data_IF_746087424939
#
_entry.id   IF_746087424939
#
_cell.length_a   1.000
_cell.length_b   1.000
_cell.length_c   1.000
_cell.angle_alpha   90.00
_cell.angle_beta   90.00
_cell.angle_gamma   90.00
#
_symmetry.space_group_name_H-M   'P 1'
#
loop_
_entity.id
_entity.type
_entity.pdbx_description
1 polymer ?
#
# COMPACT_ATOMS: atom_id res chain seq x y z
N UNK A 1 -14.71 15.23 -6.44
CA UNK A 1 -14.27 13.84 -6.77
C UNK A 1 -14.17 13.10 -6.00
N UNK A 2 -14.22 11.90 -5.36
CA UNK A 2 -13.79 10.74 -4.67
C UNK A 2 -13.07 9.40 -5.08
N UNK A 3 -11.81 9.15 -5.01
CA UNK A 3 -11.12 8.39 -5.07
C UNK A 3 -10.66 7.41 -4.13
N UNK A 4 -11.10 5.84 -4.48
CA UNK A 4 -10.72 4.98 -3.60
C UNK A 4 -9.08 4.12 -4.36
N UNK A 5 -8.42 4.12 -2.90
CA UNK A 5 -7.23 3.54 -3.40
C UNK A 5 -7.14 2.20 -2.03
N UNK A 6 -6.73 1.06 -2.59
CA UNK A 6 -6.47 -0.16 -2.03
C UNK A 6 -5.43 0.08 -1.58
N UNK A 7 -5.71 -0.29 -0.19
CA UNK A 7 -3.68 -0.42 0.86
C UNK A 7 -4.27 -1.87 1.46
N UNK A 8 -2.74 -2.42 1.82
CA UNK A 8 -2.67 -3.42 2.04
C UNK A 8 -1.37 -3.19 3.10
N UNK A 9 -1.97 -3.80 4.58
CA UNK A 9 -1.45 -3.48 5.69
C UNK A 9 -0.30 -4.68 6.50
N UNK A 10 0.49 -4.42 6.82
CA UNK A 10 1.31 -5.52 7.68
C UNK A 10 1.80 -4.97 9.06
N UNK A 11 1.98 -5.78 9.76
CA UNK A 11 2.84 -5.68 11.18
C UNK A 11 4.05 -6.74 10.36
N UNK A 12 5.70 -5.58 11.40
CA UNK A 12 6.54 -6.16 11.76
C UNK A 12 6.69 -7.24 12.64
N UNK A 13 7.66 -7.70 12.83
CA UNK A 13 8.41 -7.98 14.53
C UNK A 13 8.33 -7.43 15.38
N UNK A 14 8.99 -6.12 15.40
CA UNK A 14 8.66 -5.45 16.27
C UNK A 14 7.82 -4.08 16.55
N UNK A 15 6.62 -4.28 15.79
CA UNK A 15 4.78 -3.79 15.58
C UNK A 15 4.87 -2.58 14.87
N UNK A 16 5.84 -2.46 13.66
CA UNK A 16 6.06 -1.46 13.30
C UNK A 16 4.81 -1.53 12.08
N UNK A 17 4.19 -1.34 11.51
CA UNK A 17 2.73 -1.09 10.54
C UNK A 17 3.48 -0.54 9.69
N UNK A 18 3.15 -1.12 8.32
CA UNK A 18 3.89 -1.50 6.85
C UNK A 18 2.47 -1.45 6.16
N UNK A 19 2.63 -0.01 5.42
CA UNK A 19 1.22 0.26 4.78
C UNK A 19 2.05 0.32 3.15
N UNK A 20 1.32 -0.33 2.05
CA UNK A 20 1.45 0.03 0.72
C UNK A 20 0.23 0.10 -0.08
N UNK A 21 0.24 1.06 -1.18
CA UNK A 21 -0.51 0.91 -2.12
C UNK A 21 -0.30 0.01 -3.60
N UNK A 22 -0.81 -0.69 -3.30
CA UNK A 22 -0.29 -1.98 -4.88
C UNK A 22 -0.63 -0.74 -6.37
N UNK A 23 -1.27 0.27 -5.94
CA UNK A 23 -1.96 1.03 -7.57
C UNK A 23 -0.43 1.90 -8.41
N UNK A 24 0.50 1.64 -6.91
CA UNK A 24 1.66 2.43 -7.62
C UNK A 24 2.76 1.63 -6.78
N UNK A 25 4.00 1.56 -7.86
CA UNK A 25 5.32 1.18 -7.78
C UNK A 25 5.60 1.58 -6.61
N UNK A 26 6.29 0.88 -5.88
CA UNK A 26 7.17 1.28 -4.30
C UNK A 26 6.35 2.58 -3.71
N UNK A 27 5.09 2.82 -3.84
CA UNK A 27 4.30 3.68 -2.50
C UNK A 27 4.03 2.75 -1.38
N UNK A 28 5.05 3.26 -0.24
CA UNK A 28 4.77 2.43 1.01
C UNK A 28 4.92 3.65 2.34
N UNK A 29 4.75 3.10 3.18
CA UNK A 29 4.92 4.16 4.47
C UNK A 29 5.12 2.91 5.60
N UNK A 30 5.35 3.60 6.99
CA UNK A 30 4.96 2.98 7.83
C UNK A 30 4.60 4.14 9.13
N UNK A 31 4.34 3.07 10.50
CA UNK A 31 3.79 4.38 11.80
C UNK A 31 3.98 3.25 12.47
N UNK A 32 3.89 4.09 13.70
CA UNK A 32 3.71 3.02 14.94
C UNK A 32 2.17 2.46 15.68
N UNK A 33 1.44 3.14 14.88
CA UNK A 33 0.02 2.26 15.24
C UNK A 33 -0.45 2.61 13.86
N UNK A 34 -1.62 2.17 13.09
CA UNK A 34 -2.48 2.08 11.78
C UNK A 34 -2.80 3.08 11.63
N UNK A 35 -3.26 4.27 12.61
CA UNK A 35 -3.60 6.03 12.05
C UNK A 35 -2.35 6.39 11.49
N UNK A 36 -1.61 5.93 12.37
CA UNK A 36 -0.27 7.22 11.68
C UNK A 36 0.30 6.31 10.09
N UNK A 37 0.33 5.19 10.38
CA UNK A 37 0.81 4.82 9.21
C UNK A 37 -0.19 5.54 8.17
N UNK A 38 -1.52 5.28 8.13
CA UNK A 38 -2.78 5.46 7.23
C UNK A 38 -2.15 6.82 6.83
N UNK A 39 -2.10 7.78 7.61
CA UNK A 39 -1.90 9.50 7.66
C UNK A 39 -0.65 9.53 6.77
N UNK A 40 0.58 8.76 6.84
CA UNK A 40 1.57 8.65 6.32
C UNK A 40 1.77 7.97 4.87
N UNK A 41 0.40 6.77 4.24
CA UNK A 41 0.36 6.37 3.21
C UNK A 41 -0.42 7.69 2.31
N UNK A 42 -1.27 8.27 3.11
CA UNK A 42 -1.46 9.34 2.10
C UNK A 42 -0.64 10.48 1.60
N UNK A 43 -0.04 10.97 2.53
CA UNK A 43 1.23 11.47 1.91
C UNK A 43 1.91 10.98 0.55
N UNK A 44 2.25 10.04 0.76
CA UNK A 44 2.97 8.99 -0.04
C UNK A 44 2.44 8.88 -1.55
N UNK A 45 0.73 8.32 -1.49
CA UNK A 45 -0.06 8.81 -2.69
C UNK A 45 -0.31 9.64 -3.06
N UNK A 46 -0.28 11.25 -2.50
CA UNK A 46 -0.53 12.68 -3.37
C UNK A 46 1.00 12.67 -3.74
N UNK A 47 2.29 12.16 -3.42
CA UNK A 47 2.91 12.49 -3.95
C UNK A 47 3.42 11.51 -5.10
N UNK A 48 3.14 10.19 -5.30
CA UNK A 48 3.15 9.47 -6.54
C UNK A 48 1.63 9.91 -7.57
N UNK A 49 0.78 11.03 -6.99
CA UNK A 49 -0.10 10.92 -7.94
C UNK A 49 0.63 12.65 -8.91
N UNK A 50 1.34 13.32 -7.86
CA UNK A 50 1.74 14.35 -8.63
C UNK A 50 2.83 14.17 -9.44
N UNK A 51 3.45 13.00 -9.04
CA UNK A 51 5.08 12.42 -10.59
C UNK A 51 4.63 12.27 -11.39
N UNK A 52 2.96 11.52 -11.37
CA UNK A 52 2.12 11.06 -12.74
C UNK A 52 3.24 10.10 -13.11
N UNK A 53 3.70 9.25 -12.51
CA UNK A 53 4.09 8.16 -12.74
C UNK A 53 3.34 7.12 -13.43
N UNK A 54 3.29 7.03 -14.92
CA UNK A 54 2.47 6.55 -15.43
C UNK A 54 3.00 5.28 -15.94
N UNK A 55 3.02 4.30 -15.19
CA UNK A 55 3.25 2.97 -14.99
C UNK A 55 1.89 1.79 -15.71
N UNK A 56 1.44 2.34 -17.00
CA UNK A 56 0.48 1.71 -17.65
C UNK A 56 0.82 -0.03 -17.92
N UNK A 57 1.48 -0.28 -17.37
CA UNK A 57 2.29 -1.81 -17.98
C UNK A 57 1.64 -2.55 -17.37
N UNK A 58 0.85 -2.49 -15.94
CA UNK A 58 0.43 -3.27 -15.03
C UNK A 58 -1.17 -3.01 -14.65
N UNK A 59 -1.87 -3.81 -14.06
CA UNK A 59 -3.28 -3.27 -13.62
C UNK A 59 -3.34 -3.79 -12.37
N UNK A 60 -3.49 -3.56 -11.19
CA UNK A 60 -3.94 -3.83 -10.03
C UNK A 60 -5.06 -4.47 -10.18
N UNK A 61 -5.26 -5.83 -9.94
CA UNK A 61 -6.68 -6.65 -9.66
C UNK A 61 -7.25 -6.72 -8.48
N UNK A 62 -6.17 -7.43 -7.24
CA UNK A 62 -7.07 -7.51 -6.11
C UNK A 62 -5.79 -8.27 -5.17
N UNK A 63 -6.34 -8.74 -4.27
CA UNK A 63 -5.36 -9.53 -3.19
C UNK A 63 -6.10 -10.69 -2.87
N UNK A 64 -5.87 -12.06 -3.02
CA UNK A 64 -6.41 -12.84 -2.77
C UNK A 64 -5.39 -13.69 -1.56
N UNK A 65 -6.24 -14.87 -1.20
CA UNK A 65 -5.26 -15.87 -0.17
C UNK A 65 -5.05 -17.05 -1.32
N UNK A 66 -3.78 -17.87 -0.84
CA UNK A 66 -3.45 -18.42 -1.60
C UNK A 66 -3.12 -19.68 -0.56
N UNK A 67 -3.96 -20.94 -0.74
CA UNK A 67 -3.81 -21.74 0.39
C UNK A 67 -2.82 -22.98 -0.37
N UNK A 68 -1.71 -23.09 0.40
CA UNK A 68 -1.05 -24.10 -0.03
C UNK A 68 -0.61 -25.37 1.17
N UNK A 69 -0.18 -26.57 0.71
CA UNK A 69 -0.31 -27.41 1.84
C UNK A 69 1.55 -27.30 1.89
N UNK A 70 2.00 -27.06 2.71
CA UNK A 70 3.69 -27.05 2.81
C UNK A 70 4.43 -28.39 3.98
N UNK A 71 4.86 -28.45 3.69
CA UNK A 71 5.53 -30.09 4.76
C UNK A 71 6.72 -29.21 5.35
#
# INVERSE_FOLDING_TARGET
MTKHFPIIIEQDEDGVYIIECPLFKGCRSYGENIDEAIKNIKEAIVMCLEEEQDDTSTTYIGVRDLELAVS
#
